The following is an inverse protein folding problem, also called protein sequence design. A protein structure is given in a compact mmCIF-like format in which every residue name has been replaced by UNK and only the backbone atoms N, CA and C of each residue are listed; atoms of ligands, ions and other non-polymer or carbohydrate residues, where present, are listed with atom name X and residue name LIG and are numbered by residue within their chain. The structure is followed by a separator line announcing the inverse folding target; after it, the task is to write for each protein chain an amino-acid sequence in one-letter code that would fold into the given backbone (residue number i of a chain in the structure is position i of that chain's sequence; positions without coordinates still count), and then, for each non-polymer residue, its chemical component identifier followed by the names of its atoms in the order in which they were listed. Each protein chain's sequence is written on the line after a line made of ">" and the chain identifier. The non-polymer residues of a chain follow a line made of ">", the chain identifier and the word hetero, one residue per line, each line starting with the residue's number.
data_IF_667741787575
#
_entry.id   IF_667741787575
#
_cell.length_a   1.000
_cell.length_b   1.000
_cell.length_c   1.000
_cell.angle_alpha   90.00
_cell.angle_beta   90.00
_cell.angle_gamma   90.00
#
_symmetry.space_group_name_H-M   'P 1'
#
loop_
_entity.id
_entity.type
_entity.pdbx_description
1 polymer ?
#
# COMPACT_ATOMS: atom_id res chain seq x y z
N UNK A 1 -5.78 -30.57 35.42
CA UNK A 1 -6.40 -30.16 35.42
C UNK A 1 -6.28 -28.24 35.92
N UNK A 2 -5.78 -27.51 34.63
CA UNK A 2 -5.40 -26.12 34.69
C UNK A 2 -6.89 -24.97 34.29
N UNK A 3 -6.50 -24.37 35.87
CA UNK A 3 -8.00 -23.48 36.26
C UNK A 3 -7.17 -22.26 35.04
N UNK A 4 -8.33 -21.91 34.50
CA UNK A 4 -7.53 -21.15 33.69
C UNK A 4 -7.24 -19.39 34.03
N UNK A 5 -6.95 -18.45 33.08
CA UNK A 5 -7.32 -17.53 32.23
C UNK A 5 -6.40 -16.64 31.83
N UNK A 6 -5.86 -17.14 30.33
CA UNK A 6 -4.73 -15.82 30.00
C UNK A 6 -5.96 -14.93 29.20
N UNK A 7 -6.10 -13.37 30.00
CA UNK A 7 -6.41 -12.32 29.05
C UNK A 7 -5.75 -11.74 27.80
N UNK A 8 -6.35 -12.55 26.76
CA UNK A 8 -6.49 -11.94 25.46
C UNK A 8 -6.63 -9.93 25.58
N UNK A 9 -5.54 -9.66 24.45
CA UNK A 9 -5.69 -8.10 24.60
C UNK A 9 -6.22 -7.32 25.55
N UNK A 10 -5.31 -6.68 26.67
CA UNK A 10 -5.31 -5.52 26.99
C UNK A 10 -5.12 -3.99 26.14
N UNK A 11 -6.43 -3.95 25.78
CA UNK A 11 -6.07 -2.85 24.83
C UNK A 11 -5.83 -1.46 25.76
N UNK A 12 -4.23 -0.72 24.95
CA UNK A 12 -3.82 0.11 26.00
C UNK A 12 -4.55 1.27 25.94
N UNK A 13 -4.49 2.53 26.86
CA UNK A 13 -5.20 3.49 26.73
C UNK A 13 -4.44 4.38 25.12
N UNK A 14 -3.35 3.63 24.76
CA UNK A 14 -2.29 4.51 23.65
C UNK A 14 -3.46 3.80 22.63
N UNK A 15 -3.44 2.88 22.60
CA UNK A 15 -4.69 1.65 21.49
C UNK A 15 -5.52 2.03 21.04
N UNK A 16 -6.33 2.38 22.20
CA UNK A 16 -7.65 2.96 22.28
C UNK A 16 -7.66 4.55 21.31
N UNK A 17 -6.87 5.16 22.08
CA UNK A 17 -6.79 6.67 20.82
C UNK A 17 -6.88 6.79 19.62
N UNK A 18 -5.92 5.70 19.20
CA UNK A 18 -5.62 5.22 17.94
C UNK A 18 -6.66 4.74 17.38
N UNK A 19 -7.04 4.10 17.67
CA UNK A 19 -8.40 3.49 17.24
C UNK A 19 -9.69 4.63 16.75
N UNK A 20 -9.61 5.09 17.79
CA UNK A 20 -10.87 6.34 17.40
C UNK A 20 -10.61 7.20 16.66
N UNK A 21 -8.97 7.57 16.58
CA UNK A 21 -8.65 8.52 15.29
C UNK A 21 -8.29 7.60 14.00
N UNK A 22 -8.23 6.74 13.86
CA UNK A 22 -8.36 5.61 12.50
C UNK A 22 -10.30 6.19 12.39
N UNK A 23 -11.18 5.75 13.19
CA UNK A 23 -12.16 5.74 13.16
C UNK A 23 -12.54 6.84 12.50
N UNK A 24 -12.49 7.83 13.18
CA UNK A 24 -13.02 9.14 13.26
C UNK A 24 -12.56 9.74 11.69
N UNK A 25 -11.25 9.47 11.06
CA UNK A 25 -11.02 10.07 9.61
C UNK A 25 -11.96 8.93 8.91
N UNK A 26 -11.68 7.83 8.97
CA UNK A 26 -12.41 7.00 7.91
C UNK A 26 -13.64 7.50 7.57
N UNK A 27 -14.43 7.90 8.84
CA UNK A 27 -15.78 8.40 8.74
C UNK A 27 -15.66 9.89 7.94
N UNK A 28 -14.83 10.90 8.58
CA UNK A 28 -14.46 12.36 7.47
C UNK A 28 -14.27 12.24 6.09
N UNK A 29 -13.35 10.64 5.31
CA UNK A 29 -13.03 10.87 3.97
C UNK A 29 -14.47 10.36 3.48
N UNK A 30 -15.46 9.93 4.02
CA UNK A 30 -17.09 9.60 3.27
C UNK A 30 -17.31 11.01 3.35
N UNK A 31 -17.08 12.19 3.51
CA UNK A 31 -18.06 13.41 3.75
C UNK A 31 -17.28 14.39 3.51
N UNK A 32 -16.22 15.01 2.50
CA UNK A 32 -15.45 15.90 1.46
C UNK A 32 -14.80 17.25 2.40
N UNK A 33 -14.80 16.80 3.81
CA UNK A 33 -14.03 17.65 4.54
C UNK A 33 -12.58 17.54 5.37
N UNK A 34 -11.73 17.30 4.65
CA UNK A 34 -10.30 16.90 5.50
C UNK A 34 -10.06 17.66 6.43
N UNK A 35 -10.76 17.67 7.21
CA UNK A 35 -10.23 18.85 8.58
C UNK A 35 -9.35 17.13 9.80
N UNK A 36 -8.24 17.79 10.04
CA UNK A 36 -7.55 16.68 10.95
C UNK A 36 -8.23 16.24 12.30
N UNK A 37 -7.94 15.72 13.08
CA UNK A 37 -8.01 15.90 14.26
C UNK A 37 -7.16 16.47 15.55
N UNK A 38 -8.02 17.34 16.64
CA UNK A 38 -7.09 17.56 17.85
C UNK A 38 -7.11 17.20 18.50
N UNK A 39 -6.19 17.33 20.07
CA UNK A 39 -6.18 16.98 20.98
C UNK A 39 -7.22 17.49 21.74
N UNK A 40 -8.38 18.34 21.54
CA UNK A 40 -9.23 18.88 22.70
C UNK A 40 -10.75 18.46 21.94
N UNK A 41 -10.84 17.43 20.83
CA UNK A 41 -11.65 16.81 20.15
C UNK A 41 -11.89 15.59 20.59
N UNK A 42 -10.16 14.85 20.61
CA UNK A 42 -10.31 13.43 21.20
C UNK A 42 -10.62 13.75 22.49
N UNK A 43 -10.31 14.76 23.72
CA UNK A 43 -10.42 14.47 24.91
C UNK A 43 -11.62 14.65 25.19
N UNK A 44 -12.81 15.49 24.47
CA UNK A 44 -14.35 15.57 25.20
C UNK A 44 -14.78 14.33 23.87
N UNK A 45 -14.31 13.96 23.33
CA UNK A 45 -14.94 12.66 22.53
C UNK A 45 -14.70 10.95 23.50
N UNK A 46 -13.59 11.00 23.77
CA UNK A 46 -12.72 10.11 25.08
C UNK A 46 -12.87 10.16 26.51
N UNK A 47 -13.31 11.46 26.96
CA UNK A 47 -13.33 11.87 28.40
C UNK A 47 -11.90 11.56 28.96
N UNK A 48 -11.00 11.62 28.23
CA UNK A 48 -9.38 11.60 28.59
C UNK A 48 -8.84 12.90 28.97
N UNK A 49 -8.31 13.40 29.50
CA UNK A 49 -7.74 14.91 30.04
C UNK A 49 -6.96 15.07 28.51
N UNK A 50 -6.92 16.92 28.59
CA UNK A 50 -6.37 17.05 27.03
C UNK A 50 -4.91 16.92 26.85
N UNK A 51 -4.66 17.49 28.07
CA UNK A 51 -3.00 17.21 28.47
C UNK A 51 -2.42 15.26 28.18
N UNK A 52 -3.33 14.64 28.65
CA UNK A 52 -2.82 13.26 28.64
C UNK A 52 -2.79 13.04 27.22
N UNK A 53 -3.95 13.50 26.60
CA UNK A 53 -4.20 13.02 24.82
C UNK A 53 -2.99 13.70 24.55
N UNK A 54 -2.44 15.03 24.64
CA UNK A 54 -1.55 15.70 23.93
C UNK A 54 -0.09 14.77 24.04
N UNK A 55 -0.05 14.13 25.09
CA UNK A 55 1.18 13.35 25.12
C UNK A 55 1.10 12.20 24.56
N UNK A 56 0.15 11.46 24.44
CA UNK A 56 -0.28 10.31 24.01
C UNK A 56 -0.28 10.62 22.61
N UNK A 57 -0.96 11.44 22.03
CA UNK A 57 -0.54 12.04 20.25
C UNK A 57 0.79 12.49 19.68
N UNK A 58 1.57 13.52 20.88
CA UNK A 58 3.22 13.51 20.30
C UNK A 58 4.07 11.87 20.88
N UNK A 59 3.56 11.49 21.42
CA UNK A 59 4.04 9.51 21.53
C UNK A 59 3.86 9.47 20.21
N UNK A 60 2.60 9.11 19.54
CA UNK A 60 2.31 8.34 18.46
C UNK A 60 3.05 8.72 17.18
N UNK A 61 3.27 10.16 17.43
CA UNK A 61 3.65 11.04 16.35
C UNK A 61 5.24 10.79 16.13
N UNK A 62 5.96 10.32 17.33
CA UNK A 62 7.27 10.21 17.49
C UNK A 62 7.77 9.00 17.15
N UNK A 63 6.60 7.48 17.23
CA UNK A 63 6.74 6.73 17.13
C UNK A 63 6.00 6.12 15.35
N UNK A 64 6.21 7.08 14.84
CA UNK A 64 5.72 7.45 13.47
C UNK A 64 4.14 7.06 12.67
N UNK A 65 3.67 6.76 13.67
CA UNK A 65 1.91 6.25 13.53
C UNK A 65 1.22 7.48 13.28
N UNK A 66 1.15 8.79 13.71
CA UNK A 66 0.57 9.81 13.31
C UNK A 66 1.71 10.76 12.75
N UNK A 67 0.97 11.70 11.33
CA UNK A 67 1.65 12.76 11.04
C UNK A 67 0.62 14.41 11.61
N UNK A 68 1.45 15.27 11.48
CA UNK A 68 0.69 16.43 12.72
C UNK A 68 0.89 17.67 11.59
N UNK A 69 0.03 18.43 11.28
CA UNK A 69 0.63 19.63 10.82
C UNK A 69 0.01 20.85 12.02
N UNK A 70 0.93 21.49 11.75
CA UNK A 70 1.48 22.53 12.72
C UNK A 70 0.49 23.92 12.48
N UNK A 71 0.01 24.24 13.88
CA UNK A 71 -1.54 25.31 13.51
C UNK A 71 -1.97 25.21 15.06
N UNK A 72 -2.54 26.39 15.54
CA UNK A 72 -3.52 26.43 16.79
C UNK A 72 -5.07 26.88 16.02
N UNK A 73 -5.45 25.14 16.80
CA UNK A 73 -4.61 24.29 17.09
C UNK A 73 -3.75 23.01 15.91
N UNK A 74 -3.18 22.35 16.69
CA UNK A 74 -2.27 21.14 16.25
C UNK A 74 -3.72 20.18 15.73
N UNK A 75 -3.97 19.49 14.53
CA UNK A 75 -4.12 18.75 14.09
C UNK A 75 -3.00 17.50 13.54
N UNK A 76 -3.86 16.07 13.69
CA UNK A 76 -3.01 15.01 13.84
C UNK A 76 -3.89 13.98 12.58
N UNK A 77 -3.01 12.99 11.81
CA UNK A 77 -3.70 12.60 10.81
C UNK A 77 -3.20 10.88 11.53
N UNK A 78 -3.67 9.72 11.29
CA UNK A 78 -3.20 8.24 10.85
C UNK A 78 -1.85 8.86 9.58
N UNK A 79 -0.71 8.38 10.49
CA UNK A 79 -0.02 8.06 9.28
C UNK A 79 -0.42 6.58 8.64
N UNK A 80 -0.97 6.97 7.60
CA UNK A 80 -1.51 5.22 6.77
C UNK A 80 0.02 4.60 6.32
N UNK A 81 -0.44 3.64 7.90
CA UNK A 81 0.33 2.20 7.64
C UNK A 81 -0.26 1.83 6.63
N UNK A 82 -0.13 1.54 5.54
CA UNK A 82 -0.14 0.98 3.96
C UNK A 82 0.51 -0.78 4.57
N UNK A 83 0.11 -0.86 6.13
CA UNK A 83 0.62 -2.27 7.28
C UNK A 83 -0.74 -2.31 7.97
N UNK A 84 -1.65 -2.42 7.81
CA UNK A 84 -2.94 -3.45 8.17
C UNK A 84 -4.36 -3.23 7.54
N UNK A 85 -3.85 -3.98 6.29
CA UNK A 85 -5.37 -4.36 6.21
C UNK A 85 -5.23 -6.28 5.95
N UNK A 86 -5.06 -6.47 7.36
CA UNK A 86 -5.32 -8.16 7.65
C UNK A 86 -6.33 -7.94 8.54
N UNK A 87 -7.66 -7.62 8.53
CA UNK A 87 -8.47 -8.71 7.76
C UNK A 87 -9.81 -7.91 8.20
N UNK A 88 -10.61 -8.14 6.70
CA UNK A 88 -11.57 -7.51 6.50
C UNK A 88 -12.35 -7.08 5.35
N UNK A 89 -12.33 -8.68 5.19
CA UNK A 89 -13.18 -9.82 3.84
C UNK A 89 -12.31 -10.89 3.48
N UNK A 90 -13.26 -12.19 3.47
CA UNK A 90 -12.76 -13.61 3.14
C UNK A 90 -11.93 -13.22 1.68
N UNK A 91 -10.51 -12.68 1.57
CA UNK A 91 -10.34 -12.85 -0.13
C UNK A 91 -8.40 -13.05 0.61
N UNK A 92 -8.14 -14.39 0.06
CA UNK A 92 -6.96 -15.02 0.29
C UNK A 92 -6.12 -13.98 -0.17
N UNK A 93 -4.95 -14.19 0.31
CA UNK A 93 -3.73 -12.88 0.01
C UNK A 93 -3.25 -13.45 -1.46
N UNK A 94 -3.60 -12.40 -2.59
CA UNK A 94 -3.04 -12.87 -3.87
C UNK A 94 -1.60 -13.43 -4.16
N UNK A 95 -1.01 -13.13 -2.87
CA UNK A 95 0.80 -13.58 -3.38
C UNK A 95 0.99 -14.87 -2.58
N UNK A 96 0.30 -15.54 -2.13
CA UNK A 96 0.22 -16.82 -1.12
C UNK A 96 0.65 -18.03 -2.04
N UNK A 97 0.14 -18.26 -3.45
CA UNK A 97 1.02 -18.79 -3.85
C UNK A 97 2.43 -19.29 -4.69
N UNK A 98 3.11 -17.75 -3.76
CA UNK A 98 3.96 -16.68 -4.87
C UNK A 98 5.21 -17.66 -3.66
N UNK A 99 6.39 -18.15 -4.48
CA UNK A 99 7.32 -18.94 -3.70
C UNK A 99 8.00 -17.64 -3.20
N UNK A 100 8.06 -17.81 -1.71
CA UNK A 100 8.67 -16.93 -1.17
C UNK A 100 8.47 -15.65 -1.03
N UNK A 101 6.96 -15.81 -1.01
CA UNK A 101 6.03 -14.43 -0.54
C UNK A 101 5.90 -13.75 0.71
N UNK A 102 6.23 -14.63 1.94
CA UNK A 102 6.24 -13.88 2.88
C UNK A 102 8.08 -14.05 3.75
N UNK A 103 8.81 -13.97 2.56
CA UNK A 103 9.91 -14.09 2.79
C UNK A 103 11.19 -13.59 1.74
N UNK A 104 11.82 -14.14 0.91
CA UNK A 104 12.85 -13.74 0.33
C UNK A 104 11.92 -12.24 -1.01
N UNK A 105 10.88 -12.76 -0.81
CA UNK A 105 9.94 -11.45 -1.96
C UNK A 105 8.86 -10.60 -1.23
N UNK A 106 9.37 -10.35 0.04
CA UNK A 106 8.51 -9.94 1.27
C UNK A 106 8.48 -8.62 0.47
N UNK A 107 9.54 -7.61 0.51
CA UNK A 107 10.44 -6.68 0.80
C UNK A 107 9.73 -5.98 -0.98
N UNK A 108 10.12 -7.23 -1.92
CA UNK A 108 9.85 -6.42 -3.34
C UNK A 108 8.71 -6.65 -3.58
N UNK A 109 7.41 -7.57 -3.30
CA UNK A 109 6.11 -7.49 -3.50
C UNK A 109 5.56 -6.18 -2.52
N UNK A 110 6.00 -5.24 -1.00
CA UNK A 110 5.38 -4.62 -0.82
C UNK A 110 6.17 -2.99 -1.91
N UNK A 111 7.36 -3.36 -2.57
CA UNK A 111 7.38 -2.13 -3.07
C UNK A 111 7.02 -2.23 -4.32
N UNK A 112 6.80 -3.29 -5.09
CA UNK A 112 5.95 -3.23 -6.44
C UNK A 112 4.38 -2.82 -5.87
N UNK A 113 3.46 -3.21 -4.58
CA UNK A 113 2.44 -2.79 -4.60
C UNK A 113 2.01 -1.01 -4.14
N UNK A 114 3.26 -0.54 -3.40
CA UNK A 114 3.10 0.75 -3.33
C UNK A 114 3.85 1.22 -4.85
N UNK A 115 4.35 0.85 -5.17
CA UNK A 115 4.19 1.23 -7.16
C UNK A 115 2.83 1.43 -7.65
N UNK A 116 2.15 0.35 -7.62
CA UNK A 116 0.71 0.11 -8.40
C UNK A 116 -0.11 1.25 -7.33
N UNK A 117 -0.12 1.69 -6.12
CA UNK A 117 -0.81 2.12 -5.19
C UNK A 117 -0.99 3.77 -5.39
N UNK A 118 0.78 4.25 -5.97
CA UNK A 118 1.22 5.84 -6.02
C UNK A 118 -0.13 6.60 -7.04
N UNK A 119 0.04 7.61 -6.30
CA UNK A 119 -1.21 8.28 -7.34
C UNK A 119 -0.89 8.84 -8.61
N UNK A 120 -1.19 9.49 -9.63
CA UNK A 120 -2.36 8.91 -10.03
C UNK A 120 -2.98 7.86 -10.33
N UNK A 121 -1.81 7.39 -10.88
CA UNK A 121 -2.67 6.41 -11.72
C UNK A 121 -1.27 4.98 -11.62
N UNK A 122 -0.44 4.87 -10.43
CA UNK A 122 0.62 3.96 -10.44
C UNK A 122 1.35 4.31 -10.49
N UNK A 123 2.72 3.87 -10.95
CA UNK A 123 4.24 4.00 -10.85
C UNK A 123 4.50 3.12 -12.36
N UNK A 124 4.92 2.91 -13.27
CA UNK A 124 5.49 1.90 -14.17
C UNK A 124 6.72 1.31 -12.79
N UNK A 125 6.53 -0.06 -14.16
CA UNK A 125 7.46 -1.03 -13.25
C UNK A 125 8.31 -1.76 -14.31
N UNK A 126 9.53 -2.20 -13.82
CA UNK A 126 10.61 -2.87 -14.54
C UNK A 126 10.67 -3.89 -13.62
N UNK A 127 10.43 -5.59 -13.97
CA UNK A 127 11.08 -6.96 -13.16
C UNK A 127 12.30 -7.54 -13.97
N UNK A 128 13.28 -7.28 -13.28
CA UNK A 128 14.93 -7.77 -13.85
C UNK A 128 15.12 -8.82 -13.20
N UNK A 129 15.63 -9.86 -13.88
CA UNK A 129 16.55 -10.80 -13.02
C UNK A 129 16.96 -11.90 -14.38
N UNK A 130 17.07 -13.06 -13.89
CA UNK A 130 18.01 -14.38 -15.07
C UNK A 130 16.39 -15.17 -15.58
N UNK A 131 16.90 -15.60 -16.59
CA UNK A 131 15.04 -16.49 -17.13
C UNK A 131 15.34 -17.59 -16.34
N UNK A 132 13.71 -17.72 -16.39
CA UNK A 132 12.93 -18.71 -15.23
C UNK A 132 13.12 -19.23 -14.21
N UNK A 133 13.24 -17.09 -13.47
CA UNK A 133 13.12 -16.97 -11.83
C UNK A 133 11.54 -16.46 -11.47
N UNK A 134 10.66 -16.97 -12.56
CA UNK A 134 9.09 -16.53 -12.84
C UNK A 134 8.35 -15.33 -12.71
N UNK A 135 9.47 -14.28 -13.37
CA UNK A 135 9.00 -12.75 -13.46
C UNK A 135 7.49 -12.48 -14.10
N UNK A 136 7.42 -13.32 -14.89
CA UNK A 136 6.01 -13.49 -15.82
C UNK A 136 5.12 -13.82 -14.44
N UNK A 137 5.29 -14.67 -14.30
CA UNK A 137 4.24 -15.12 -13.00
C UNK A 137 4.17 -13.66 -11.83
N UNK A 138 4.98 -13.12 -11.36
CA UNK A 138 5.22 -11.74 -10.44
C UNK A 138 4.41 -11.09 -10.99
N UNK A 139 4.49 -10.56 -12.17
CA UNK A 139 4.45 -9.61 -13.26
C UNK A 139 2.77 -10.21 -13.15
N UNK A 140 2.00 -11.27 -13.36
CA UNK A 140 0.72 -11.32 -13.75
C UNK A 140 -0.53 -11.61 -12.52
N UNK A 141 0.59 -11.78 -11.20
CA UNK A 141 0.29 -11.72 -9.94
C UNK A 141 0.37 -10.46 -9.62
N UNK A 142 0.93 -9.36 -9.62
CA UNK A 142 0.52 -8.09 -9.56
C UNK A 142 -0.38 -7.52 -10.09
N UNK A 143 -0.39 -8.09 -11.35
CA UNK A 143 -1.52 -7.62 -12.01
C UNK A 143 -3.13 -8.39 -11.68
N UNK A 144 -3.51 -9.24 -11.10
CA UNK A 144 -4.32 -9.85 -10.11
C UNK A 144 -4.50 -8.59 -8.93
N UNK A 145 -3.73 -8.59 -7.93
CA UNK A 145 -3.75 -7.67 -6.86
C UNK A 145 -4.14 -6.06 -7.52
N UNK A 146 -4.11 -5.74 -8.37
CA UNK A 146 -4.15 -4.08 -8.86
C UNK A 146 -5.63 -4.48 -9.12
N UNK A 147 -6.17 -5.31 -9.69
CA UNK A 147 -7.69 -5.49 -9.87
C UNK A 147 -8.84 -5.86 -8.57
N UNK A 148 -7.61 -6.50 -8.02
CA UNK A 148 -8.71 -6.73 -6.51
C UNK A 148 -8.78 -5.65 -5.67
N UNK A 149 -7.78 -4.58 -5.87
CA UNK A 149 -7.64 -3.47 -5.23
C UNK A 149 -8.33 -2.43 -5.91
N UNK A 150 -9.22 -2.50 -7.00
CA UNK A 150 -9.50 -1.78 -7.82
C UNK A 150 -9.37 -0.30 -8.80
N UNK A 151 -7.43 -0.35 -8.44
CA UNK A 151 -6.82 0.60 -9.49
C UNK A 151 -7.02 0.33 -10.83
N UNK A 152 -7.79 -0.91 -11.33
CA UNK A 152 -7.74 -1.12 -12.38
C UNK A 152 -8.56 -1.84 -13.18
N UNK A 153 -9.61 -1.41 -13.85
CA UNK A 153 -10.98 -2.47 -14.93
C UNK A 153 -10.29 -3.09 -15.38
N UNK A 154 -9.29 -2.65 -16.78
CA UNK A 154 -8.29 -2.93 -17.64
C UNK A 154 -7.67 -4.00 -17.18
N UNK A 155 -7.22 -4.89 -18.10
CA UNK A 155 -6.23 -5.71 -18.13
C UNK A 155 -5.05 -5.17 -18.20
N UNK A 156 -3.58 -5.37 -17.35
CA UNK A 156 -2.41 -5.02 -17.29
C UNK A 156 -1.77 -5.79 -18.08
N UNK A 157 -0.63 -4.80 -18.73
CA UNK A 157 -0.56 -5.05 -20.15
C UNK A 157 1.31 -5.46 -19.50
N UNK A 158 1.54 -6.68 -19.68
CA UNK A 158 2.84 -7.40 -19.32
C UNK A 158 3.46 -7.31 -20.82
N UNK A 159 4.89 -6.70 -20.94
CA UNK A 159 5.89 -6.53 -21.99
C UNK A 159 6.92 -7.78 -21.94
N UNK A 160 7.44 -8.82 -22.28
CA UNK A 160 8.35 -9.38 -22.65
C UNK A 160 9.15 -8.91 -23.17
N UNK A 161 10.51 -7.90 -22.46
CA UNK A 161 11.43 -7.16 -23.34
C UNK A 161 12.49 -7.94 -24.43
N UNK A 162 12.27 -8.95 -24.22
CA UNK A 162 13.51 -9.92 -24.87
C UNK A 162 12.93 -10.15 -26.15
N UNK A 163 11.55 -10.33 -26.18
CA UNK A 163 10.98 -10.28 -27.22
C UNK A 163 10.68 -9.35 -28.27
N UNK A 164 10.83 -8.25 -27.70
CA UNK A 164 10.81 -6.82 -28.80
C UNK A 164 12.24 -6.45 -28.93
N UNK A 165 13.12 -6.46 -28.16
CA UNK A 165 14.20 -5.83 -28.21
C UNK A 165 14.87 -5.93 -29.68
N UNK A 166 14.37 -6.99 -30.49
CA UNK A 166 15.27 -7.29 -31.67
C UNK A 166 13.91 -7.12 -32.49
N UNK A 167 12.75 -7.14 -32.63
CA UNK A 167 11.78 -6.62 -33.53
C UNK A 167 10.93 -5.44 -32.81
N UNK A 168 11.26 -4.26 -32.58
CA UNK A 168 10.37 -3.14 -32.24
C UNK A 168 9.47 -2.46 -32.91
N UNK A 169 8.98 -3.12 -34.15
CA UNK A 169 8.16 -3.18 -35.07
C UNK A 169 7.04 -3.64 -34.27
N UNK A 170 6.60 -4.69 -33.87
CA UNK A 170 5.74 -5.54 -33.15
C UNK A 170 5.51 -4.90 -31.98
N UNK A 171 5.95 -3.82 -31.28
CA UNK A 171 5.26 -3.01 -30.00
C UNK A 171 4.98 -1.84 -30.72
N UNK A 172 5.04 -1.72 -32.07
CA UNK A 172 4.74 -0.02 -32.51
C UNK A 172 3.42 -0.06 -33.21
N UNK A 173 3.05 -1.68 -33.53
CA UNK A 173 1.80 -1.91 -34.62
C UNK A 173 0.85 -2.62 -33.76
N UNK A 174 1.31 -2.79 -32.25
CA UNK A 174 0.33 -3.45 -31.32
C UNK A 174 -0.44 -2.45 -30.13
N UNK A 175 1.11 -1.75 -30.18
CA UNK A 175 0.49 -0.58 -29.08
C UNK A 175 1.13 0.69 -29.19
N UNK A 176 0.76 1.37 -30.11
CA UNK A 176 0.68 2.63 -30.80
C UNK A 176 0.96 4.10 -29.50
N UNK A 177 -0.13 3.85 -28.91
CA UNK A 177 0.02 5.29 -27.75
C UNK A 177 1.14 5.62 -26.92
N UNK A 178 1.41 4.32 -26.76
CA UNK A 178 2.61 4.13 -25.57
C UNK A 178 3.97 4.38 -25.62
N UNK A 179 4.14 5.76 -26.35
CA UNK A 179 5.56 6.43 -26.51
C UNK A 179 6.87 6.01 -25.36
N UNK A 180 6.65 6.08 -24.16
CA UNK A 180 7.64 6.13 -22.79
C UNK A 180 7.80 4.55 -22.67
N UNK A 181 6.97 4.03 -22.96
CA UNK A 181 6.83 2.21 -22.77
C UNK A 181 8.08 1.72 -23.81
N UNK A 182 8.07 2.37 -25.37
CA UNK A 182 8.32 1.95 -25.99
C UNK A 182 9.93 2.44 -26.31
N UNK A 183 10.25 3.69 -25.72
CA UNK A 183 11.42 4.20 -24.99
C UNK A 183 12.52 3.11 -23.97
N UNK A 184 11.49 3.17 -23.10
CA UNK A 184 12.11 2.02 -21.99
C UNK A 184 12.44 0.75 -22.48
N UNK A 185 11.60 0.00 -23.28
CA UNK A 185 11.53 -1.66 -23.77
C UNK A 185 12.76 -1.51 -24.72
N UNK A 186 13.04 -0.76 -26.03
CA UNK A 186 13.78 -0.69 -26.67
C UNK A 186 15.35 -0.72 -25.86
N UNK A 187 15.52 0.32 -24.82
CA UNK A 187 16.97 0.15 -24.20
C UNK A 187 17.18 -0.32 -23.40
N UNK A 188 16.70 -1.73 -22.84
CA UNK A 188 17.16 -2.32 -22.04
C UNK A 188 17.32 -3.54 -22.79
N UNK A 189 19.22 -4.18 -22.47
CA UNK A 189 19.35 -5.67 -23.42
C UNK A 189 19.05 -6.60 -22.26
N UNK A 190 18.28 -6.87 -21.30
CA UNK A 190 18.50 -7.71 -20.45
C UNK A 190 17.35 -8.25 -20.47
N UNK A 191 16.86 -9.84 -19.98
CA UNK A 191 15.85 -10.55 -20.11
C UNK A 191 14.80 -10.24 -19.21
N UNK A 192 13.94 -8.93 -19.48
CA UNK A 192 13.04 -8.08 -17.60
C UNK A 192 11.33 -8.03 -18.48
N UNK A 193 10.94 -7.88 -17.93
CA UNK A 193 9.32 -7.48 -17.67
C UNK A 193 9.07 -6.17 -17.82
N UNK A 194 8.02 -5.33 -18.42
CA UNK A 194 7.44 -4.27 -17.99
C UNK A 194 6.09 -4.40 -17.77
N UNK A 195 5.33 -3.81 -16.28
CA UNK A 195 4.22 -3.86 -15.86
C UNK A 195 3.50 -2.01 -16.29
N UNK A 196 2.47 -1.64 -17.05
CA UNK A 196 2.17 -0.62 -17.19
C UNK A 196 0.51 -0.74 -17.04
#
# INVERSE_FOLDING_TARGET
>A
MLKGVIFLNRITRKGHILNYINSYINKLNKTQSVKGICAEEVSKHLNIPRNEVSRILNQLYKEDRLSKIKGKPVYYYPKDNLHKNESSSASQNVFENLIGWNGSLKNVIKTATAAIMYPPSGLNMMIVGPSGVGKTHFAQTLGKFAKSIGKTNKDIIIFNCSTYANNPQLLMSNYPENITIKKAIINTPKPMIFLA
#
